data_IF_789933621602
#
_entry.id   IF_789933621602
#
_cell.length_a   1.000
_cell.length_b   1.000
_cell.length_c   1.000
_cell.angle_alpha   90.00
_cell.angle_beta   90.00
_cell.angle_gamma   90.00
#
_symmetry.space_group_name_H-M   'P 1'
#
loop_
_entity.id
_entity.type
_entity.pdbx_description
1 polymer ?
#
# COMPACT_ATOMS: atom_id res chain seq x y z
N UNK A 1 18.61 -12.26 -26.15
CA UNK A 1 20.25 -12.29 -25.40
C UNK A 1 19.95 -13.52 -24.91
N UNK A 2 20.71 -14.40 -24.34
CA UNK A 2 20.86 -15.56 -23.71
C UNK A 2 19.81 -15.18 -22.19
N UNK A 3 18.85 -15.70 -21.58
CA UNK A 3 18.14 -15.56 -20.19
C UNK A 3 19.18 -15.58 -19.64
N UNK A 4 20.02 -14.82 -18.46
CA UNK A 4 20.37 -14.56 -17.64
C UNK A 4 19.92 -15.21 -16.15
N UNK A 5 20.03 -16.32 -15.58
CA UNK A 5 19.06 -17.11 -14.44
C UNK A 5 19.08 -16.16 -13.36
N UNK A 6 17.77 -15.99 -12.27
CA UNK A 6 17.51 -15.05 -11.46
C UNK A 6 18.96 -15.17 -10.37
N UNK A 7 19.44 -13.94 -10.23
CA UNK A 7 20.50 -13.46 -9.13
C UNK A 7 19.80 -13.50 -7.43
N UNK A 8 20.54 -13.90 -6.81
CA UNK A 8 20.39 -14.22 -5.16
C UNK A 8 18.58 -14.56 -4.91
N UNK A 9 18.60 -15.65 -4.95
CA UNK A 9 16.81 -15.90 -5.53
C UNK A 9 16.10 -15.60 -3.69
N UNK A 10 17.34 -16.17 -2.78
CA UNK A 10 16.71 -16.58 -1.38
C UNK A 10 16.55 -14.69 -1.05
N UNK A 11 17.36 -13.65 -1.28
CA UNK A 11 16.57 -12.73 -1.32
C UNK A 11 15.17 -12.16 -1.49
N UNK A 12 15.17 -12.52 -2.79
CA UNK A 12 14.05 -12.25 -3.61
C UNK A 12 12.74 -12.99 -2.67
N UNK A 13 12.96 -13.97 -2.45
CA UNK A 13 12.35 -14.97 -1.29
C UNK A 13 12.24 -14.38 0.34
N UNK A 14 12.66 -13.11 0.61
CA UNK A 14 12.61 -12.49 1.61
C UNK A 14 11.61 -11.14 1.17
N UNK A 15 12.25 -10.57 0.28
CA UNK A 15 11.48 -9.85 -0.29
C UNK A 15 10.39 -9.56 -0.94
N UNK A 16 9.57 -11.06 -1.66
CA UNK A 16 8.42 -11.06 -1.58
C UNK A 16 7.66 -11.38 0.02
N UNK A 17 8.03 -12.31 0.50
CA UNK A 17 7.35 -12.27 1.65
C UNK A 17 6.98 -11.25 2.48
N UNK A 18 8.07 -9.82 2.53
CA UNK A 18 7.58 -8.80 3.70
C UNK A 18 6.64 -8.00 2.75
N UNK A 19 6.41 -8.11 1.49
CA UNK A 19 5.55 -7.34 0.80
C UNK A 19 4.48 -8.09 1.32
N UNK A 20 4.27 -8.83 0.96
CA UNK A 20 2.92 -10.21 1.59
C UNK A 20 2.55 -9.51 3.07
N UNK A 21 3.29 -9.84 3.63
CA UNK A 21 2.95 -9.53 4.81
C UNK A 21 1.96 -8.07 4.99
N UNK A 22 2.86 -6.93 4.57
CA UNK A 22 2.47 -5.62 4.80
C UNK A 22 1.35 -5.52 3.93
N UNK A 23 0.71 -6.47 2.67
CA UNK A 23 -0.35 -6.11 1.84
C UNK A 23 -1.11 -6.50 2.95
N UNK A 24 -0.72 -7.60 3.71
CA UNK A 24 -2.03 -7.98 5.16
C UNK A 24 -2.47 -6.71 6.10
N UNK A 25 -1.52 -6.42 6.40
CA UNK A 25 -1.57 -4.98 7.53
C UNK A 25 -2.09 -4.09 6.06
N UNK A 26 -2.08 -3.19 5.27
CA UNK A 26 -2.83 -2.63 4.66
C UNK A 26 -4.32 -3.00 4.57
N UNK A 27 -4.55 -4.28 4.08
CA UNK A 27 -6.31 -4.51 3.77
C UNK A 27 -6.81 -4.40 5.26
N UNK A 28 -6.58 -4.84 6.46
CA UNK A 28 -6.87 -4.44 7.86
C UNK A 28 -6.84 -2.88 8.22
N UNK A 29 -5.53 -2.08 7.65
CA UNK A 29 -6.25 -1.01 8.00
C UNK A 29 -7.33 -0.19 7.34
N UNK A 30 -7.18 -0.54 5.94
CA UNK A 30 -7.99 0.15 5.10
C UNK A 30 -9.60 -0.36 5.54
N UNK A 31 -9.98 -1.33 5.94
CA UNK A 31 -10.89 -1.79 6.39
C UNK A 31 -11.48 -1.60 7.85
N UNK A 32 -10.35 -1.14 8.69
CA UNK A 32 -10.60 0.09 9.76
C UNK A 32 -11.36 1.07 9.38
N UNK A 33 -10.30 1.85 8.61
CA UNK A 33 -10.56 3.48 7.82
C UNK A 33 -12.56 3.30 7.27
N UNK A 34 -12.82 2.20 6.55
CA UNK A 34 -13.87 1.53 5.92
C UNK A 34 -15.15 2.33 7.24
N UNK A 35 -14.91 1.52 8.13
CA UNK A 35 -16.04 1.74 9.48
C UNK A 35 -15.34 3.01 9.98
N UNK A 36 -14.71 3.74 9.94
CA UNK A 36 -14.40 5.23 10.83
C UNK A 36 -15.16 6.16 9.45
N UNK A 37 -14.78 5.79 8.27
CA UNK A 37 -15.50 7.07 7.25
C UNK A 37 -17.00 6.39 6.48
N UNK A 38 -17.71 5.87 6.96
CA UNK A 38 -18.98 4.95 6.49
C UNK A 38 -19.85 6.48 6.33
N UNK A 39 -20.42 6.19 5.47
CA UNK A 39 -21.29 7.62 4.87
C UNK A 39 -20.64 8.42 4.84
N UNK A 40 -19.41 8.93 4.45
CA UNK A 40 -18.69 9.79 4.15
C UNK A 40 -17.66 9.96 2.47
N UNK A 41 -17.57 10.58 1.75
CA UNK A 41 -17.47 10.72 0.21
C UNK A 41 -16.17 9.42 0.05
N UNK A 42 -15.33 9.14 1.67
CA UNK A 42 -14.53 8.22 1.46
C UNK A 42 -14.72 7.03 1.24
N UNK A 43 -15.90 6.59 1.99
CA UNK A 43 -16.33 5.02 1.95
C UNK A 43 -15.84 4.24 0.33
N UNK A 44 -16.72 4.87 -0.29
CA UNK A 44 -16.95 3.86 -1.71
C UNK A 44 -15.19 3.86 -2.07
N UNK A 45 -14.47 4.86 -2.38
CA UNK A 45 -12.60 4.66 -2.52
C UNK A 45 -12.31 3.75 -1.87
N UNK A 46 -12.30 3.99 -0.19
CA UNK A 46 -11.50 2.84 0.12
C UNK A 46 -12.35 1.50 0.23
N UNK A 47 -13.57 1.42 -0.15
CA UNK A 47 -13.64 -0.04 -0.46
C UNK A 47 -13.29 -0.76 -1.97
N UNK A 48 -12.91 0.21 -2.84
CA UNK A 48 -12.35 -0.16 -3.96
C UNK A 48 -10.79 -0.20 -4.12
N UNK A 49 -10.32 0.20 -3.49
CA UNK A 49 -8.81 0.51 -2.59
C UNK A 49 -8.72 -1.10 -1.98
N UNK A 50 -9.25 -1.42 -0.79
CA UNK A 50 -9.47 -2.64 -0.60
C UNK A 50 -9.46 -3.87 -1.37
N UNK A 51 -10.43 -3.70 -2.45
CA UNK A 51 -10.85 -4.75 -3.19
C UNK A 51 -9.22 -5.10 -4.21
N UNK A 52 -8.65 -3.87 -4.42
CA UNK A 52 -7.74 -3.74 -5.55
C UNK A 52 -6.47 -3.66 -4.20
N UNK A 53 -6.39 -4.08 -3.14
CA UNK A 53 -5.48 -4.58 -2.39
C UNK A 53 -5.23 -6.39 -2.32
N UNK A 54 -6.50 -6.78 -2.00
CA UNK A 54 -7.04 -7.43 -2.21
C UNK A 54 -6.68 -8.69 -3.38
N UNK A 55 -6.30 -7.92 -4.84
CA UNK A 55 -6.06 -8.47 -5.86
C UNK A 55 -4.70 -9.14 -5.70
N UNK A 56 -4.03 -7.62 -5.44
CA UNK A 56 -2.57 -7.53 -5.48
C UNK A 56 -1.86 -8.24 -4.53
N UNK A 57 -2.65 -8.72 -3.44
CA UNK A 57 -2.19 -9.87 -2.38
C UNK A 57 -2.48 -11.24 -2.87
N UNK A 58 -3.18 -11.59 -3.58
CA UNK A 58 -3.30 -12.80 -4.66
C UNK A 58 -2.49 -13.28 -5.14
N UNK A 59 -2.03 -11.70 -6.31
CA UNK A 59 -1.11 -11.42 -7.57
C UNK A 59 0.52 -12.48 -6.51
N UNK A 60 0.93 -11.07 -5.41
CA UNK A 60 2.26 -11.80 -4.39
C UNK A 60 2.27 -13.13 -4.23
N UNK A 61 0.64 -13.58 -4.11
CA UNK A 61 0.77 -15.36 -3.43
C UNK A 61 0.81 -16.21 -4.70
N UNK A 62 0.80 -16.08 -6.31
CA UNK A 62 0.82 -16.67 -7.36
C UNK A 62 2.45 -16.16 -7.12
N UNK A 63 2.80 -15.27 -7.38
CA UNK A 63 4.66 -14.99 -7.34
C UNK A 63 5.29 -16.28 -6.22
N UNK A 64 4.76 -16.03 -5.60
CA UNK A 64 5.83 -17.15 -4.10
C UNK A 64 5.36 -18.40 -5.09
N UNK A 65 4.12 -18.93 -5.07
CA UNK A 65 3.71 -20.57 -6.13
C UNK A 65 5.09 -20.60 -6.98
N UNK A 66 5.09 -19.73 -8.06
CA UNK A 66 5.29 -20.04 -9.50
C UNK A 66 6.64 -20.18 -8.96
N UNK A 67 7.49 -19.36 -8.21
CA UNK A 67 8.88 -18.94 -7.69
C UNK A 67 9.39 -20.23 -7.23
N UNK A 68 8.38 -20.89 -6.29
CA UNK A 68 8.85 -21.83 -5.19
C UNK A 68 9.34 -21.42 -3.95
N UNK A 69 8.57 -19.96 -3.63
CA UNK A 69 8.75 -19.46 -2.24
C UNK A 69 8.53 -20.06 -1.00
N UNK A 70 8.71 -20.41 -0.15
CA UNK A 70 7.62 -20.92 0.89
C UNK A 70 7.36 -19.74 1.36
N UNK A 71 5.83 -19.29 1.22
CA UNK A 71 5.45 -18.11 2.71
C UNK A 71 5.40 -18.52 4.06
N UNK A 72 6.15 -17.10 4.47
CA UNK A 72 6.66 -17.31 5.57
C UNK A 72 6.07 -16.65 6.64
N UNK A 73 4.84 -17.40 7.05
CA UNK A 73 4.10 -16.98 8.26
C UNK A 73 5.20 -15.78 9.25
N UNK A 74 5.57 -15.04 9.22
CA UNK A 74 6.94 -13.90 9.94
C UNK A 74 6.17 -13.63 10.93
N UNK A 75 5.90 -14.29 12.52
CA UNK A 75 4.98 -13.94 13.15
C UNK A 75 5.01 -12.44 13.53
N UNK A 76 5.12 -11.28 12.59
CA UNK A 76 5.87 -10.38 12.81
C UNK A 76 4.35 -8.56 12.42
N UNK A 77 3.30 -9.28 11.90
CA UNK A 77 1.92 -8.26 11.99
C UNK A 77 1.97 -8.08 13.12
N UNK A 78 1.79 -8.67 14.12
CA UNK A 78 1.65 -8.51 15.66
C UNK A 78 3.13 -7.20 16.43
N UNK A 79 3.76 -6.84 15.80
CA UNK A 79 4.62 -6.03 16.47
C UNK A 79 4.46 -4.60 15.62
N UNK A 80 4.80 -4.68 14.61
CA UNK A 80 4.21 -3.01 13.88
C UNK A 80 3.50 -2.55 13.53
N UNK A 81 2.38 -2.97 13.74
CA UNK A 81 0.87 -2.09 13.83
C UNK A 81 0.46 -2.47 15.33
N UNK A 82 1.51 -2.31 15.95
CA UNK A 82 0.91 -2.23 17.87
C UNK A 82 1.35 -1.31 17.90
N UNK A 83 2.96 -0.86 17.65
CA UNK A 83 3.64 0.49 18.01
C UNK A 83 3.17 1.87 17.53
N UNK A 84 2.63 1.98 16.26
CA UNK A 84 2.02 2.78 15.35
C UNK A 84 0.52 3.54 15.72
N UNK A 85 -0.15 2.17 15.86
CA UNK A 85 -1.52 2.22 16.44
C UNK A 85 -1.75 2.93 17.91
N UNK A 86 -1.28 2.44 18.83
CA UNK A 86 -1.05 3.03 20.43
C UNK A 86 -0.47 3.96 20.71
N UNK A 87 0.34 4.82 19.86
CA UNK A 87 0.58 5.95 19.83
C UNK A 87 -0.02 7.34 19.13
N UNK A 88 -1.20 6.67 18.00
CA UNK A 88 -2.24 7.67 18.16
C UNK A 88 -3.20 7.68 18.31
N UNK A 89 -3.07 6.57 19.66
CA UNK A 89 -4.26 6.81 20.86
C UNK A 89 -3.84 7.25 21.80
N UNK A 90 -3.03 8.02 22.08
CA UNK A 90 -2.62 8.19 23.57
C UNK A 90 -3.09 9.69 23.33
N UNK A 91 -3.16 10.34 23.02
CA UNK A 91 -3.94 12.02 23.60
C UNK A 91 -5.24 11.99 24.12
N UNK A 92 -4.96 11.07 25.86
CA UNK A 92 -5.76 11.34 26.95
C UNK A 92 -6.14 12.82 26.76
N UNK A 93 -7.64 12.38 26.43
CA UNK A 93 -8.80 13.15 26.97
C UNK A 93 -9.79 13.67 25.78
N UNK A 94 -11.29 13.93 25.50
CA UNK A 94 -12.19 14.36 24.97
C UNK A 94 -12.90 13.79 24.18
N UNK A 95 -13.98 12.97 24.54
CA UNK A 95 -14.75 11.98 23.54
C UNK A 95 -15.06 12.24 21.91
N UNK A 96 -14.50 12.76 21.30
CA UNK A 96 -13.95 12.23 19.57
C UNK A 96 -12.38 11.97 19.18
N UNK A 97 -12.87 11.14 17.99
CA UNK A 97 -11.33 11.18 17.28
C UNK A 97 -10.54 12.23 16.52
N UNK A 98 -9.24 12.60 16.78
CA UNK A 98 -8.48 13.84 16.38
C UNK A 98 -8.99 13.95 14.69
N UNK A 99 -8.84 15.11 14.13
CA UNK A 99 -9.12 15.04 12.86
C UNK A 99 -6.96 14.71 12.08
N UNK A 100 -6.45 14.84 13.27
CA UNK A 100 -4.95 14.88 12.52
C UNK A 100 -4.80 13.16 12.64
N UNK A 101 -5.70 12.19 13.05
CA UNK A 101 -5.66 10.93 12.71
C UNK A 101 -5.97 10.50 11.48
N UNK A 102 -6.67 10.75 10.90
CA UNK A 102 -7.24 10.49 9.65
C UNK A 102 -6.22 11.13 8.48
N UNK A 103 -5.54 12.59 8.52
CA UNK A 103 -4.61 12.76 8.07
C UNK A 103 -3.01 11.60 8.13
N UNK A 104 -2.41 11.14 9.25
CA UNK A 104 -1.88 10.30 9.37
C UNK A 104 -2.02 9.16 8.46
N UNK A 105 -3.36 8.82 8.68
CA UNK A 105 -3.61 7.35 7.95
C UNK A 105 -3.71 7.40 6.33
N UNK A 106 -4.23 8.61 5.61
CA UNK A 106 -4.22 9.00 4.52
C UNK A 106 -2.38 8.62 3.51
N UNK A 107 -1.74 9.57 5.00
CA UNK A 107 -0.33 9.92 4.65
C UNK A 107 0.60 8.49 4.69
N UNK A 108 0.34 7.56 5.89
CA UNK A 108 0.68 6.19 6.18
C UNK A 108 0.50 5.31 4.52
N UNK A 109 -1.41 5.19 4.16
CA UNK A 109 -1.19 4.55 3.01
C UNK A 109 -0.85 4.69 2.07
N UNK A 110 -0.53 6.59 1.49
CA UNK A 110 0.41 6.64 0.50
C UNK A 110 1.58 6.39 0.14
N UNK A 111 2.13 6.52 1.40
CA UNK A 111 3.65 5.77 1.54
C UNK A 111 3.81 4.16 1.20
N UNK A 112 2.55 3.54 2.07
CA UNK A 112 2.34 2.16 1.69
C UNK A 112 2.52 1.79 0.35
N UNK A 113 1.68 2.57 -0.23
CA UNK A 113 1.15 2.09 -1.62
C UNK A 113 2.00 2.64 -2.62
N UNK A 114 3.21 3.26 -2.42
CA UNK A 114 4.00 4.19 -2.87
C UNK A 114 5.11 2.99 -2.69
N UNK A 115 5.48 2.60 -1.18
CA UNK A 115 6.31 0.64 -1.57
C UNK A 115 6.22 -0.15 -2.30
N UNK A 116 4.55 -0.68 -2.10
CA UNK A 116 4.47 -1.84 -3.12
C UNK A 116 4.16 -1.19 -4.64
N UNK A 117 4.27 -0.30 -4.95
CA UNK A 117 4.47 0.35 -6.11
C UNK A 117 5.97 -0.55 -6.75
N UNK A 118 6.80 0.04 -6.20
CA UNK A 118 8.37 -0.36 -6.08
C UNK A 118 8.89 -1.75 -5.76
N UNK A 119 7.88 -2.75 -4.88
CA UNK A 119 8.19 -4.03 -5.50
C UNK A 119 7.58 -4.33 -6.30
N UNK A 120 5.91 -4.17 -7.38
CA UNK A 120 5.69 -4.22 -8.18
C UNK A 120 6.61 -4.09 -9.43
N UNK A 121 7.56 -2.82 -9.46
CA UNK A 121 8.47 -2.75 -10.75
C UNK A 121 9.66 -3.13 -10.71
N UNK A 122 9.91 -3.74 -8.85
CA UNK A 122 10.93 -4.81 -8.80
C UNK A 122 10.54 -6.29 -9.30
N UNK A 123 9.57 -6.85 -9.70
CA UNK A 123 8.91 -7.86 -9.82
C UNK A 123 8.69 -7.73 -11.49
N UNK A 124 9.00 -6.37 -11.69
CA UNK A 124 8.43 -6.90 -13.27
C UNK A 124 10.05 -6.58 -14.20
N UNK A 125 10.92 -6.09 -13.14
CA UNK A 125 12.28 -6.77 -13.69
C UNK A 125 12.69 -7.91 -13.24
N UNK A 126 12.22 -8.31 -12.79
CA UNK A 126 12.94 -9.78 -12.24
C UNK A 126 12.07 -10.50 -13.67
N UNK A 127 10.90 -10.50 -13.99
CA UNK A 127 10.12 -11.14 -15.43
C UNK A 127 10.64 -11.21 -16.74
N UNK A 128 12.31 -10.08 -16.80
CA UNK A 128 12.91 -10.24 -18.26
C UNK A 128 13.75 -11.31 -17.51
N UNK A 129 14.14 -11.94 -16.66
CA UNK A 129 14.99 -12.99 -16.44
C UNK A 129 14.43 -14.50 -16.09
N UNK A 130 13.34 -14.27 -15.63
CA UNK A 130 11.87 -15.72 -15.25
C UNK A 130 10.56 -15.30 -15.68
N UNK A 131 10.76 -16.02 -16.64
CA UNK A 131 9.69 -16.41 -17.68
C UNK A 131 8.45 -16.77 -17.06
N UNK A 132 8.67 -17.67 -15.78
CA UNK A 132 7.69 -17.69 -14.85
C UNK A 132 6.61 -16.64 -13.85
N UNK A 133 6.95 -15.32 -14.25
CA UNK A 133 5.96 -14.15 -14.10
C UNK A 133 5.65 -13.59 -15.19
N UNK A 134 4.13 -13.31 -15.07
CA UNK A 134 3.33 -12.64 -15.86
C UNK A 134 3.76 -11.24 -15.94
N UNK A 135 4.91 -10.36 -16.32
CA UNK A 135 5.05 -9.69 -16.58
C UNK A 135 4.07 -8.00 -17.05
N UNK A 136 2.95 -8.31 -17.78
CA UNK A 136 1.75 -7.76 -18.31
C UNK A 136 0.62 -7.89 -16.99
N UNK A 137 0.77 -9.11 -16.09
CA UNK A 137 -0.21 -8.35 -14.76
C UNK A 137 0.65 -7.60 -14.43
N UNK A 138 2.24 -7.73 -14.08
CA UNK A 138 3.06 -6.85 -13.11
C UNK A 138 2.45 -5.15 -14.07
N UNK A 139 2.73 -5.36 -14.99
CA UNK A 139 2.59 -3.48 -15.63
C UNK A 139 1.21 -3.21 -14.89
N UNK A 140 -0.37 -3.85 -15.06
CA UNK A 140 -1.19 -3.80 -14.49
C UNK A 140 -1.18 -3.25 -12.89
N UNK A 141 -0.43 -3.92 -12.38
CA UNK A 141 -0.08 -3.63 -10.59
C UNK A 141 0.39 -2.22 -10.33
N UNK A 142 1.64 -2.40 -11.38
CA UNK A 142 2.38 -0.63 -11.17
C UNK A 142 1.11 0.31 -11.79
N UNK A 143 0.43 0.59 -12.44
CA UNK A 143 -0.10 1.76 -12.70
C UNK A 143 -1.73 1.86 -12.13
N UNK A 144 -2.43 0.45 -11.45
CA UNK A 144 -2.92 0.45 -10.00
C UNK A 144 -2.62 1.24 -9.16
N UNK A 145 -1.29 0.79 -8.23
CA UNK A 145 -0.38 1.14 -7.05
C UNK A 145 -0.31 2.60 -7.68
N UNK A 146 -0.47 3.47 -9.04
CA UNK A 146 -0.03 4.81 -9.16
C UNK A 146 -1.33 5.45 -8.78
N UNK A 147 -2.78 5.11 -9.61
CA UNK A 147 -3.87 5.28 -9.32
C UNK A 147 -4.42 5.79 -8.01
N UNK A 148 -3.94 4.52 -7.04
CA UNK A 148 -3.85 4.82 -5.91
C UNK A 148 -3.67 5.89 -4.79
N UNK A 149 -2.13 5.82 -5.14
CA UNK A 149 -1.06 6.63 -4.84
C UNK A 149 -1.89 8.61 -4.81
N UNK A 150 -1.92 8.29 -5.83
CA UNK A 150 -2.83 9.77 -6.67
C UNK A 150 -3.76 10.12 -5.83
N UNK A 151 -4.84 9.41 -5.45
CA UNK A 151 -5.62 9.45 -5.21
C UNK A 151 -5.43 9.76 -3.38
N UNK A 152 -5.21 8.59 -3.03
CA UNK A 152 -4.81 9.06 -1.27
C UNK A 152 -3.69 10.15 -1.21
N UNK A 153 -2.90 10.40 -2.38
CA UNK A 153 -2.58 11.78 -1.71
C UNK A 153 -3.42 13.29 -1.91
N UNK A 154 -4.34 13.09 -2.91
CA UNK A 154 -4.90 14.05 -2.80
C UNK A 154 -6.18 14.26 -1.28
N UNK A 155 -6.89 13.11 -1.62
CA UNK A 155 -7.82 13.10 -0.47
C UNK A 155 -6.58 13.27 0.71
N UNK A 156 -4.95 12.93 1.16
CA UNK A 156 -4.92 13.54 2.17
C UNK A 156 -4.46 14.96 2.22
N UNK A 157 -4.39 15.31 1.04
CA UNK A 157 -4.48 17.28 1.01
C UNK A 157 -5.58 17.94 0.94
N UNK A 158 -6.89 17.55 0.91
CA UNK A 158 -8.16 17.80 1.70
C UNK A 158 -8.44 17.51 2.89
N UNK A 159 -8.00 16.80 3.16
CA UNK A 159 -7.95 16.28 4.67
C UNK A 159 -6.88 17.30 5.41
N UNK A 160 -5.72 17.78 5.24
CA UNK A 160 -5.06 18.68 5.59
C UNK A 160 -5.61 19.86 5.30
N UNK A 161 -6.41 20.39 4.56
CA UNK A 161 -6.75 21.30 4.61
C UNK A 161 -7.84 21.95 4.93
N UNK A 162 -8.58 20.52 5.07
CA UNK A 162 -9.83 20.97 6.03
C UNK A 162 -9.66 21.03 7.86
N UNK A 163 -8.12 20.08 8.24
CA UNK A 163 -7.75 20.59 9.11
C UNK A 163 -6.92 21.47 9.77
N UNK A 164 -6.78 22.09 8.70
CA UNK A 164 -5.18 23.35 9.42
C UNK A 164 -5.74 24.66 8.76
N UNK A 165 -6.65 24.36 7.66
CA UNK A 165 -7.18 25.35 6.56
C UNK A 165 -6.37 25.54 5.45
N UNK A 166 -6.45 26.45 4.24
CA UNK A 166 -5.53 27.02 3.10
C UNK A 166 -6.49 25.77 1.97
N UNK A 167 -5.86 25.78 0.80
CA UNK A 167 -6.46 25.00 -0.60
C UNK A 167 -5.00 23.43 -1.15
N UNK A 168 -6.14 22.80 -0.89
CA UNK A 168 -5.23 21.25 -1.76
C UNK A 168 -4.15 21.67 -2.68
N UNK A 169 -4.66 22.39 -3.32
CA UNK A 169 -4.08 23.13 -4.94
C UNK A 169 -3.19 23.90 -4.65
N UNK A 170 -2.01 24.50 -3.70
CA UNK A 170 -1.06 25.06 -3.46
C UNK A 170 0.28 24.21 -3.21
N UNK A 171 -0.21 22.71 -2.99
CA UNK A 171 0.48 21.57 -3.17
C UNK A 171 0.97 20.71 -4.19
N UNK A 172 0.15 20.98 -4.54
CA UNK A 172 0.08 20.10 -6.56
C UNK A 172 1.15 21.36 -7.32
N UNK A 173 2.17 20.28 -8.00
CA UNK A 173 3.14 20.95 -8.46
C UNK A 173 2.57 21.65 -10.01
N UNK A 174 2.47 22.84 -9.97
CA UNK A 174 2.50 23.12 -11.63
C UNK A 174 2.99 22.31 -12.70
N UNK A 175 2.09 21.88 -13.74
CA UNK A 175 2.80 20.84 -14.51
C UNK A 175 3.89 21.40 -15.10
N UNK A 176 5.00 20.54 -15.23
CA UNK A 176 6.48 20.96 -15.70
C UNK A 176 5.81 20.44 -17.59
N UNK A 177 5.54 21.87 -18.24
CA UNK A 177 5.67 21.41 -19.66
C UNK A 177 6.80 20.91 -20.16
#
# INVERSE_FOLDING_TARGET
MPEQPQRNAELLGIYVNDHLAAATGGIELVGRMIGVHRGSRWQQPLEQLRDELYEERAALRRVTEVLGIPVRQYKQVGVWLAEKVTRAKLNGRLLSRSPLSDLVEFEFLASAVRGKRSGFETLRIVSEVDGRLDGAELDRLIDQAHRQYEWLTDARREIAAATFGGRPEAAVPSDVD
#
